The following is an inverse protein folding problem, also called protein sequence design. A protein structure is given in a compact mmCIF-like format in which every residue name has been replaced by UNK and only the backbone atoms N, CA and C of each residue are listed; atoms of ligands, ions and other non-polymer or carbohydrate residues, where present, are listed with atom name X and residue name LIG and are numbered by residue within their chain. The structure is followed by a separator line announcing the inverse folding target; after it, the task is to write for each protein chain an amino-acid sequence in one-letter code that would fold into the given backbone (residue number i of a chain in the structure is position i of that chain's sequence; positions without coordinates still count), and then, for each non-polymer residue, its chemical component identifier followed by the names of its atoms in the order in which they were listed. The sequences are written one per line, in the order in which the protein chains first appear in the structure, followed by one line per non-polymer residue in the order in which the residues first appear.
data_IF_181111040967
#
_entry.id   IF_181111040967
#
_cell.length_a   1.000
_cell.length_b   1.000
_cell.length_c   1.000
_cell.angle_alpha   90.00
_cell.angle_beta   90.00
_cell.angle_gamma   90.00
#
_symmetry.space_group_name_H-M   'P 1'
#
loop_
_entity.id
_entity.type
_entity.pdbx_description
1 polymer ?
#
# COMPACT_ATOMS: atom_id res chain seq x y z
N UNK A 1 -0.10 21.63 -5.09
CA UNK A 1 -2.16 21.93 -4.83
C UNK A 1 -2.09 22.84 -6.87
N UNK A 2 -1.76 23.20 -7.37
CA UNK A 2 -2.48 23.58 -8.91
C UNK A 2 -2.09 22.58 -9.38
N UNK A 3 -0.68 21.34 -9.38
CA UNK A 3 -1.26 20.08 -10.40
C UNK A 3 -2.08 18.94 -9.78
N UNK A 4 -2.23 19.09 -8.82
CA UNK A 4 -3.57 18.03 -8.19
C UNK A 4 -4.88 18.73 -9.15
N UNK A 5 -4.91 19.62 -9.25
CA UNK A 5 -6.06 20.48 -9.86
C UNK A 5 -5.89 19.92 -11.31
N UNK A 6 -4.93 20.87 -11.79
CA UNK A 6 -4.49 20.71 -13.20
C UNK A 6 -4.54 19.33 -13.29
N UNK A 7 -4.39 18.33 -13.06
CA UNK A 7 -4.78 16.88 -13.47
C UNK A 7 -6.13 16.48 -13.11
N UNK A 8 -6.76 16.65 -12.58
CA UNK A 8 -8.39 16.59 -12.14
C UNK A 8 -9.04 17.31 -13.34
N UNK A 9 -8.61 18.48 -13.93
CA UNK A 9 -9.40 19.00 -14.59
C UNK A 9 -8.72 18.32 -16.40
N UNK A 10 -7.69 17.75 -16.45
CA UNK A 10 -7.46 16.92 -17.70
C UNK A 10 -7.95 15.74 -18.01
N UNK A 11 -8.26 15.42 -16.48
CA UNK A 11 -8.91 13.84 -16.44
C UNK A 11 -9.90 14.23 -16.77
N UNK A 12 -11.03 14.81 -16.14
CA UNK A 12 -12.02 15.47 -16.44
C UNK A 12 -12.54 15.57 -17.71
N UNK A 13 -11.50 16.20 -18.83
CA UNK A 13 -12.32 16.79 -19.79
C UNK A 13 -11.40 15.44 -20.94
N UNK A 14 -10.54 14.60 -20.00
CA UNK A 14 -10.92 13.65 -21.80
C UNK A 14 -11.15 11.62 -20.79
N UNK A 15 -12.02 11.81 -21.78
CA UNK A 15 -12.88 10.38 -21.26
C UNK A 15 -12.12 9.28 -21.72
N UNK A 16 -10.84 9.15 -22.43
CA UNK A 16 -10.02 8.18 -22.48
C UNK A 16 -9.53 7.99 -21.81
N UNK A 17 -9.14 9.05 -21.28
CA UNK A 17 -7.80 9.12 -20.00
C UNK A 17 -8.42 8.22 -18.81
N UNK A 18 -9.99 8.58 -18.35
CA UNK A 18 -10.38 8.27 -17.11
C UNK A 18 -10.44 6.39 -17.82
N UNK A 19 -11.15 6.12 -18.52
CA UNK A 19 -11.17 4.60 -19.26
C UNK A 19 -9.66 3.96 -18.91
N UNK A 20 -8.49 4.42 -19.18
CA UNK A 20 -7.43 3.99 -19.11
C UNK A 20 -7.14 3.65 -17.59
N UNK A 21 -7.19 4.69 -16.84
CA UNK A 21 -7.24 4.82 -15.00
C UNK A 21 -7.91 3.67 -14.82
N UNK A 22 -9.29 3.73 -15.26
CA UNK A 22 -10.46 2.65 -14.77
C UNK A 22 -9.73 1.30 -15.34
N UNK A 23 -9.47 0.76 -16.32
CA UNK A 23 -8.67 -0.56 -16.55
C UNK A 23 -7.87 -0.78 -15.82
N UNK A 24 -6.79 0.15 -15.44
CA UNK A 24 -5.61 -0.01 -15.05
C UNK A 24 -5.66 -0.09 -13.60
N UNK A 25 -6.77 0.26 -12.93
CA UNK A 25 -7.05 -0.40 -11.51
C UNK A 25 -8.00 -1.56 -11.12
N UNK A 26 -8.84 -1.58 -12.06
CA UNK A 26 -9.65 -3.00 -12.29
C UNK A 26 -8.45 -4.37 -12.36
N UNK A 27 -7.43 -4.14 -13.45
CA UNK A 27 -6.18 -4.65 -13.37
C UNK A 27 -5.37 -5.18 -12.31
N UNK A 28 -5.05 -3.91 -11.52
CA UNK A 28 -4.08 -3.92 -10.73
C UNK A 28 -4.91 -4.46 -8.83
N UNK A 29 -6.25 -4.04 -8.98
CA UNK A 29 -6.99 -4.52 -7.53
C UNK A 29 -6.80 -5.77 -7.20
N UNK A 30 -6.60 -6.43 -8.09
CA UNK A 30 -6.26 -8.27 -7.48
C UNK A 30 -4.77 -8.78 -8.11
N UNK A 31 -4.35 -7.75 -8.94
CA UNK A 31 -2.80 -8.07 -9.02
C UNK A 31 -1.60 -7.59 -8.46
N UNK A 32 -2.17 -6.76 -7.60
CA UNK A 32 -0.70 -5.96 -6.90
C UNK A 32 -1.31 -5.78 -5.36
N UNK A 33 0.25 -5.61 -4.72
CA UNK A 33 -0.13 -6.19 -3.38
C UNK A 33 -1.03 -5.46 -2.21
N UNK A 34 -1.51 -4.24 -2.49
CA UNK A 34 -2.32 -3.17 -1.98
C UNK A 34 -3.56 -4.31 -1.31
N UNK A 35 -4.25 -4.93 -2.16
CA UNK A 35 -5.40 -5.66 -1.71
C UNK A 35 -4.97 -6.97 -1.29
N UNK A 36 -3.59 -7.37 -1.34
CA UNK A 36 -3.49 -8.89 -0.66
C UNK A 36 -3.41 -8.69 1.02
N UNK A 37 -4.51 -9.38 0.82
CA UNK A 37 -5.12 -9.42 2.17
C UNK A 37 -4.14 -10.38 3.02
N UNK A 38 -3.88 -11.31 2.83
CA UNK A 38 -2.96 -12.57 3.48
C UNK A 38 -1.63 -11.98 3.18
N UNK A 39 -0.84 -11.69 2.29
CA UNK A 39 0.17 -11.20 2.64
C UNK A 39 0.68 -9.83 3.21
N UNK A 40 -0.57 -8.90 3.76
CA UNK A 40 -0.24 -8.34 4.51
C UNK A 40 -0.90 -9.15 6.10
N UNK A 41 -1.69 -10.07 5.98
CA UNK A 41 -1.34 -10.02 7.65
C UNK A 41 -0.17 -10.84 8.12
N UNK A 42 0.30 -11.77 6.80
CA UNK A 42 1.44 -12.72 7.47
C UNK A 42 2.75 -11.60 7.87
N UNK A 43 2.79 -10.01 6.72
CA UNK A 43 3.99 -9.02 7.18
C UNK A 43 3.44 -8.83 8.62
N UNK A 44 2.16 -8.26 8.89
CA UNK A 44 1.66 -7.59 10.45
C UNK A 44 2.07 -8.97 11.64
N UNK A 45 1.78 -9.91 11.75
CA UNK A 45 2.55 -11.32 12.66
C UNK A 45 3.78 -11.33 12.47
N UNK A 46 4.11 -11.34 10.98
CA UNK A 46 5.81 -11.23 11.70
C UNK A 46 6.42 -10.04 12.33
N UNK A 47 5.18 -8.61 12.07
CA UNK A 47 6.14 -7.84 12.99
C UNK A 47 5.62 -7.43 14.47
N UNK A 48 4.43 -8.20 14.75
CA UNK A 48 4.48 -8.80 16.36
C UNK A 48 5.03 -10.14 16.94
N UNK A 49 5.80 -10.44 16.07
CA UNK A 49 6.75 -11.70 16.49
C UNK A 49 8.10 -10.79 16.71
N UNK A 50 8.56 -10.36 15.90
CA UNK A 50 9.63 -9.63 15.88
C UNK A 50 9.85 -8.08 17.38
N UNK A 51 8.43 -7.81 17.51
CA UNK A 51 8.40 -7.22 18.70
C UNK A 51 8.09 -7.71 20.11
N UNK A 52 7.48 -9.39 19.75
CA UNK A 52 7.68 -10.10 21.07
C UNK A 52 9.03 -10.92 21.37
N UNK A 53 9.55 -10.70 20.59
CA UNK A 53 11.23 -11.79 20.79
C UNK A 53 12.07 -10.43 21.55
N UNK A 54 11.95 -9.18 21.07
CA UNK A 54 12.46 -7.99 21.80
C UNK A 54 12.30 -7.83 23.24
N UNK A 55 11.15 -7.71 23.23
CA UNK A 55 10.67 -7.48 24.32
C UNK A 55 11.03 -8.84 25.71
N UNK A 56 10.66 -9.82 25.20
CA UNK A 56 11.24 -11.40 25.68
C UNK A 56 12.70 -11.40 26.06
N UNK A 57 13.93 -10.48 25.06
CA UNK A 57 15.27 -10.34 25.08
C UNK A 57 15.40 -8.76 26.03
N UNK A 58 14.61 -8.23 26.96
CA UNK A 58 14.25 -7.42 27.33
C UNK A 58 15.21 -5.87 27.28
N UNK A 59 14.97 -6.18 25.80
CA UNK A 59 15.70 -4.63 24.85
C UNK A 59 14.11 -3.88 24.81
N UNK A 60 15.16 -2.28 24.87
CA UNK A 60 13.96 -1.34 24.49
C UNK A 60 13.46 -1.21 23.18
N UNK A 61 12.16 -0.66 23.38
CA UNK A 61 11.81 -0.63 22.04
C UNK A 61 12.23 -0.07 20.78
N UNK A 62 12.19 -0.41 19.85
CA UNK A 62 12.99 0.55 18.40
C UNK A 62 11.95 0.20 17.24
N UNK A 63 12.47 0.45 16.00
CA UNK A 63 12.21 0.42 14.58
C UNK A 63 12.33 -0.36 13.83
N UNK A 64 11.33 -1.25 13.53
CA UNK A 64 10.90 -2.11 12.93
C UNK A 64 10.19 -2.24 11.81
N UNK A 65 11.25 -2.92 10.78
CA UNK A 65 11.11 -2.99 8.99
C UNK A 65 10.78 -4.41 8.64
N UNK A 66 9.60 -4.73 8.30
CA UNK A 66 9.17 -5.86 7.53
C UNK A 66 9.20 -5.72 5.86
N UNK A 67 10.17 -6.38 5.57
CA UNK A 67 9.73 -6.04 3.58
C UNK A 67 9.08 -6.32 3.23
N UNK A 68 8.58 -5.68 2.47
CA UNK A 68 7.36 -5.54 1.11
C UNK A 68 7.56 -6.12 -0.10
#
# INVERSE_FOLDING_TARGET
RQEYEALAIELAMSPQKIVDVKLKLANNRLTTPLFDTQRFTKNLETAYMKMFERYQSDLAPEHITIPT
#
